data_IF_903553777951
#
_entry.id   IF_903553777951
#
_cell.length_a   1.000
_cell.length_b   1.000
_cell.length_c   1.000
_cell.angle_alpha   90.00
_cell.angle_beta   90.00
_cell.angle_gamma   90.00
#
_symmetry.space_group_name_H-M   'P 1'
#
loop_
_entity.id
_entity.type
_entity.pdbx_description
1 polymer ?
#
# COMPACT_ATOMS: atom_id res chain seq x y z
N UNK A 1 -7.60 -1.74 -9.92
CA UNK A 1 -7.38 -2.38 -8.34
C UNK A 1 -8.31 -3.78 -8.09
N UNK A 2 -9.63 -4.28 -8.36
CA UNK A 2 -9.55 -5.53 -8.92
C UNK A 2 -8.65 -6.52 -8.81
N UNK A 3 -7.79 -7.09 -9.74
CA UNK A 3 -6.99 -7.68 -10.17
C UNK A 3 -5.89 -7.56 -8.94
N UNK A 4 -5.34 -6.81 -8.16
CA UNK A 4 -4.39 -6.30 -7.49
C UNK A 4 -5.07 -7.03 -5.83
N UNK A 5 -6.28 -6.74 -5.23
CA UNK A 5 -6.62 -7.65 -4.34
C UNK A 5 -6.95 -8.57 -4.83
N UNK A 6 -7.88 -9.29 -5.81
CA UNK A 6 -7.68 -10.94 -6.19
C UNK A 6 -6.29 -11.16 -5.62
N UNK A 7 -4.87 -10.63 -6.54
CA UNK A 7 -3.81 -11.52 -6.33
C UNK A 7 -3.61 -11.76 -4.77
N UNK A 8 -3.30 -10.20 -4.18
CA UNK A 8 -2.88 -10.57 -2.29
C UNK A 8 -4.13 -11.32 -1.68
N UNK A 9 -5.43 -11.56 -1.85
CA UNK A 9 -6.34 -12.27 -1.25
C UNK A 9 -5.76 -13.83 -1.20
N UNK A 10 -5.45 -14.19 -2.77
CA UNK A 10 -4.94 -15.61 -2.99
C UNK A 10 -3.67 -15.84 -2.54
N UNK A 11 -2.73 -14.72 -2.20
CA UNK A 11 -1.59 -15.16 -1.68
C UNK A 11 -1.40 -14.83 -0.26
N UNK A 12 -2.74 -14.53 0.44
CA UNK A 12 -2.56 -14.49 1.69
C UNK A 12 -3.56 -15.53 1.75
N UNK A 13 -4.40 -15.96 1.13
CA UNK A 13 -4.48 -18.04 1.32
C UNK A 13 -3.55 -18.95 1.25
N UNK A 14 -2.63 -18.93 0.31
CA UNK A 14 -2.15 -19.58 0.07
C UNK A 14 -0.91 -19.50 0.98
N UNK A 15 -0.70 -18.73 1.68
CA UNK A 15 0.33 -18.42 2.64
C UNK A 15 -0.33 -19.27 3.61
N UNK A 16 -1.53 -18.75 4.16
CA UNK A 16 -2.20 -19.34 5.24
C UNK A 16 -2.19 -21.01 4.86
N UNK A 17 -2.90 -21.32 4.31
CA UNK A 17 -3.19 -22.84 3.76
C UNK A 17 -1.59 -23.90 3.55
N UNK A 18 -0.76 -23.49 3.09
CA UNK A 18 0.60 -24.26 2.39
C UNK A 18 1.60 -24.07 3.71
N UNK A 19 1.65 -23.09 4.09
CA UNK A 19 2.81 -22.29 5.09
C UNK A 19 2.18 -22.49 6.71
N UNK A 20 1.60 -23.07 6.77
CA UNK A 20 0.80 -22.87 8.22
C UNK A 20 1.22 -21.54 9.14
N UNK A 21 1.87 -20.53 8.73
CA UNK A 21 2.22 -19.36 9.61
C UNK A 21 1.34 -19.34 10.54
N UNK A 22 1.89 -18.99 11.77
CA UNK A 22 1.12 -18.68 12.68
C UNK A 22 1.20 -16.96 13.05
N UNK A 23 -0.12 -16.95 12.41
CA UNK A 23 -0.18 -15.83 12.30
C UNK A 23 0.02 -14.65 13.57
N UNK A 24 -0.31 -15.21 14.63
CA UNK A 24 -0.04 -14.35 15.78
C UNK A 24 1.18 -13.91 16.36
N UNK A 25 2.37 -15.25 15.41
CA UNK A 25 3.82 -14.78 15.69
C UNK A 25 4.53 -13.41 14.64
N UNK A 26 3.47 -13.77 13.62
CA UNK A 26 3.49 -12.67 12.37
C UNK A 26 2.96 -11.53 12.98
N UNK A 27 1.71 -11.13 13.36
CA UNK A 27 1.47 -9.75 13.52
C UNK A 27 2.30 -9.42 15.07
N UNK A 28 2.55 -10.45 16.00
CA UNK A 28 3.28 -9.85 16.67
C UNK A 28 4.52 -9.33 16.30
N UNK A 29 5.18 -9.34 15.56
CA UNK A 29 6.74 -9.51 14.84
C UNK A 29 6.49 -8.40 13.89
N UNK A 30 5.85 -8.16 13.01
CA UNK A 30 5.47 -7.03 12.27
C UNK A 30 4.85 -5.99 12.77
N UNK A 31 3.93 -5.84 14.11
CA UNK A 31 3.87 -4.60 14.85
C UNK A 31 4.59 -4.13 15.27
N UNK A 32 5.43 -4.78 16.03
CA UNK A 32 7.02 -4.71 17.14
C UNK A 32 7.72 -4.34 16.06
N UNK A 33 8.01 -4.59 14.92
CA UNK A 33 9.11 -3.79 13.99
C UNK A 33 8.73 -2.66 13.37
N UNK A 34 7.41 -2.42 13.07
CA UNK A 34 6.87 -1.49 12.48
C UNK A 34 6.41 -0.28 13.48
N UNK A 35 5.92 -0.49 14.40
CA UNK A 35 5.83 0.56 15.93
C UNK A 35 7.36 1.03 16.02
N UNK A 36 8.59 0.48 16.52
CA UNK A 36 9.52 0.81 16.62
C UNK A 36 10.21 1.48 15.51
N UNK A 37 9.95 1.40 14.34
CA UNK A 37 10.80 2.10 13.25
C UNK A 37 10.13 2.92 12.59
N UNK A 38 8.74 2.99 13.22
CA UNK A 38 7.84 4.40 12.34
C UNK A 38 8.29 5.50 11.89
N UNK A 39 8.61 6.11 12.66
CA UNK A 39 9.85 7.74 12.23
C UNK A 39 10.83 7.48 10.91
N UNK A 40 11.38 6.09 10.99
CA UNK A 40 11.86 5.75 10.29
C UNK A 40 11.08 5.66 8.62
N UNK A 41 10.87 4.83 8.92
CA UNK A 41 9.90 4.21 7.91
C UNK A 41 9.39 5.68 7.06
N UNK A 42 8.51 6.53 7.55
CA UNK A 42 8.21 7.94 6.87
C UNK A 42 9.12 8.83 6.40
N UNK A 43 10.42 8.52 6.98
CA UNK A 43 11.35 9.54 6.72
C UNK A 43 11.83 8.70 5.34
N UNK A 44 12.25 7.91 5.22
CA UNK A 44 12.77 6.82 4.13
C UNK A 44 11.81 7.11 3.33
N UNK A 45 10.66 6.69 3.33
CA UNK A 45 9.42 6.96 2.64
C UNK A 45 9.42 8.24 1.33
N UNK A 46 9.90 9.18 2.40
CA UNK A 46 9.85 10.79 1.90
C UNK A 46 11.25 11.11 1.19
N UNK A 47 12.63 10.43 1.59
CA UNK A 47 13.80 10.18 1.00
C UNK A 47 13.15 9.60 -0.38
N UNK A 48 13.26 8.24 -0.30
CA UNK A 48 13.12 7.93 -1.68
C UNK A 48 11.62 8.57 -2.67
N UNK A 49 10.90 9.28 -2.05
CA UNK A 49 10.19 10.29 -2.64
C UNK A 49 10.88 11.25 -3.51
N UNK A 50 11.81 11.82 -2.96
CA UNK A 50 12.69 13.03 -3.58
C UNK A 50 13.88 12.42 -4.51
N UNK A 51 14.23 11.10 -3.88
CA UNK A 51 14.80 10.17 -4.72
C UNK A 51 15.04 10.07 -6.47
N UNK A 52 13.15 9.17 -6.29
CA UNK A 52 12.29 9.08 -7.49
C UNK A 52 12.04 10.21 -8.18
N UNK A 53 12.00 11.51 -7.98
CA UNK A 53 11.59 12.66 -8.67
C UNK A 53 12.72 12.88 -9.11
N UNK A 54 14.11 12.90 -8.45
CA UNK A 54 15.60 13.30 -8.94
C UNK A 54 15.54 12.56 -10.10
N UNK A 55 15.42 10.84 -9.87
CA UNK A 55 15.49 10.09 -10.76
C UNK A 55 14.64 10.50 -12.40
N UNK A 56 13.52 11.11 -12.18
CA UNK A 56 12.68 11.42 -12.88
C UNK A 56 13.00 12.93 -13.45
N UNK A 57 13.37 13.87 -12.84
CA UNK A 57 14.09 14.76 -13.37
C UNK A 57 15.26 14.75 -14.35
N UNK A 58 16.11 13.82 -13.43
CA UNK A 58 17.29 13.39 -14.53
C UNK A 58 17.36 12.74 -15.72
N UNK A 59 15.79 12.24 -15.68
CA UNK A 59 15.56 11.37 -17.07
C UNK A 59 15.33 12.49 -17.96
N UNK A 60 14.74 13.37 -17.92
CA UNK A 60 13.72 14.68 -18.35
C UNK A 60 14.85 15.46 -19.02
N UNK A 61 16.14 15.34 -18.42
CA UNK A 61 17.20 16.14 -19.02
C UNK A 61 17.96 15.59 -19.92
N UNK A 62 18.04 14.43 -20.07
CA UNK A 62 18.62 13.15 -21.12
C UNK A 62 17.61 12.70 -21.83
N UNK A 63 16.27 13.11 -21.88
CA UNK A 63 15.32 13.12 -22.81
C UNK A 63 15.01 11.45 -22.62
N UNK A 64 14.91 10.80 -22.20
CA UNK A 64 14.67 9.54 -21.72
C UNK A 64 13.13 9.41 -21.54
N UNK A 65 12.51 10.13 -22.12
CA UNK A 65 10.87 10.16 -21.84
C UNK A 65 10.25 8.59 -21.49
N UNK A 66 10.63 8.14 -22.44
CA UNK A 66 9.82 6.66 -22.33
C UNK A 66 10.59 5.35 -21.30
N UNK A 67 11.49 5.95 -20.66
CA UNK A 67 12.22 5.20 -19.60
C UNK A 67 11.43 6.14 -18.61
N UNK A 68 11.44 6.66 -18.10
CA UNK A 68 10.65 7.86 -17.15
C UNK A 68 9.48 7.71 -17.00
N UNK A 69 8.44 7.28 -17.83
CA UNK A 69 7.09 7.18 -18.11
C UNK A 69 6.67 5.32 -17.52
N UNK A 70 8.25 4.77 -17.62
CA UNK A 70 7.91 3.50 -17.12
C UNK A 70 8.58 3.37 -15.92
N UNK A 71 9.39 3.86 -14.96
CA UNK A 71 9.45 4.12 -13.81
C UNK A 71 8.18 4.36 -12.79
N UNK A 72 7.89 5.86 -13.67
CA UNK A 72 6.61 6.26 -12.96
C UNK A 72 5.48 5.29 -13.05
N UNK A 73 4.69 4.43 -13.94
CA UNK A 73 3.79 3.34 -13.84
C UNK A 73 4.47 1.97 -13.24
N UNK A 74 5.36 2.00 -13.05
CA UNK A 74 6.29 0.98 -11.69
C UNK A 74 5.82 0.99 -10.69
N UNK A 75 6.01 2.14 -10.14
CA UNK A 75 6.55 3.19 -9.15
C UNK A 75 4.76 2.89 -8.62
N UNK A 76 4.01 3.19 -9.19
CA UNK A 76 2.16 3.59 -9.36
C UNK A 76 1.74 2.10 -8.87
N UNK A 77 1.78 0.95 -9.60
CA UNK A 77 1.36 -0.44 -9.91
C UNK A 77 1.99 -0.84 -8.81
N UNK A 78 3.23 -0.83 -8.50
CA UNK A 78 4.02 -1.17 -6.85
C UNK A 78 3.27 -1.01 -5.83
N UNK A 79 2.32 0.44 -5.63
CA UNK A 79 1.83 1.01 -4.95
C UNK A 79 0.76 0.49 -4.75
N UNK A 80 -0.18 0.25 -5.99
CA UNK A 80 -1.27 -0.25 -5.77
C UNK A 80 -1.00 -2.11 -5.44
N UNK A 81 -0.54 -2.38 -5.58
CA UNK A 81 0.08 -3.75 -4.57
C UNK A 81 0.18 -3.86 -3.28
N UNK A 82 1.13 -3.00 -3.20
CA UNK A 82 1.53 -2.75 -1.38
C UNK A 82 -0.23 -2.03 -0.63
N UNK A 83 -0.87 -1.67 -1.14
CA UNK A 83 -1.75 -1.06 -0.59
C UNK A 83 -2.96 -1.70 -0.35
N UNK A 84 -3.46 -3.26 -1.47
CA UNK A 84 -3.62 -4.21 -1.53
C UNK A 84 -3.27 -5.00 -0.77
N UNK A 85 -1.78 -5.48 -0.56
CA UNK A 85 -1.16 -6.58 0.22
C UNK A 85 -1.58 -6.28 1.95
N UNK A 86 -0.95 -4.83 2.27
CA UNK A 86 -1.66 -4.40 3.25
C UNK A 86 -2.76 -4.20 4.08
N UNK A 87 -3.66 -3.58 3.23
CA UNK A 87 -5.30 -3.90 3.80
C UNK A 87 -6.22 -5.02 3.78
N UNK A 88 -5.72 -6.22 2.78
CA UNK A 88 -5.98 -7.35 3.00
C UNK A 88 -5.37 -8.19 4.15
N UNK A 89 -4.27 -7.93 4.22
CA UNK A 89 -3.54 -8.36 5.17
C UNK A 89 -4.30 -8.14 6.50
N UNK A 90 -4.60 -6.93 6.69
CA UNK A 90 -5.67 -6.29 7.94
C UNK A 90 -6.85 -7.23 8.19
N UNK A 91 -7.49 -7.00 7.10
CA UNK A 91 -8.90 -8.24 7.58
C UNK A 91 -8.71 -9.49 7.21
N UNK A 92 -7.63 -10.25 6.64
CA UNK A 92 -7.25 -11.57 7.33
C UNK A 92 -6.47 -11.65 9.13
N UNK A 93 -6.04 -10.63 9.11
CA UNK A 93 -5.63 -10.92 10.57
C UNK A 93 -6.50 -9.97 11.49
N UNK A 94 -7.59 -9.51 11.00
CA UNK A 94 -9.05 -9.13 12.25
C UNK A 94 -9.68 -10.14 12.10
N UNK A 95 -10.20 -11.09 10.73
CA UNK A 95 -10.82 -12.07 11.42
C UNK A 95 -10.45 -13.38 11.77
N UNK A 96 -8.95 -13.90 11.74
CA UNK A 96 -8.35 -14.75 12.39
C UNK A 96 -8.23 -14.42 13.76
N UNK A 97 -7.54 -13.43 14.13
CA UNK A 97 -7.27 -13.61 15.49
C UNK A 97 -8.02 -12.09 16.14
N UNK A 98 -8.83 -11.44 15.80
CA UNK A 98 -9.52 -10.07 16.35
C UNK A 98 -8.26 -8.91 16.11
N UNK A 99 -7.37 -8.92 15.87
CA UNK A 99 -6.07 -8.25 15.74
C UNK A 99 -6.48 -7.26 14.78
N UNK A 100 -6.39 -5.53 15.04
CA UNK A 100 -6.64 -4.38 14.35
C UNK A 100 -5.61 -3.86 13.93
N UNK A 101 -5.23 -4.36 13.03
CA UNK A 101 -3.43 -3.35 12.31
C UNK A 101 -4.08 -1.80 11.89
N UNK A 102 -5.24 -1.20 11.86
CA UNK A 102 -5.60 0.30 11.86
C UNK A 102 -5.59 1.00 12.99
N UNK A 103 -5.56 0.48 14.11
CA UNK A 103 -5.38 0.65 15.73
C UNK A 103 -4.15 0.09 16.30
N UNK A 104 -3.27 -0.68 15.70
CA UNK A 104 -2.25 -1.00 16.26
C UNK A 104 -0.94 -0.31 15.50
N UNK A 105 -0.85 0.02 13.89
CA UNK A 105 0.02 0.56 13.50
C UNK A 105 -0.20 2.04 12.86
N UNK A 106 -1.81 2.37 13.22
CA UNK A 106 -2.00 3.89 13.00
C UNK A 106 -1.61 4.46 11.62
N UNK A 107 -0.59 5.28 11.76
CA UNK A 107 -0.75 6.32 10.71
C UNK A 107 1.14 5.32 9.62
N UNK A 108 1.39 4.72 9.66
CA UNK A 108 1.85 3.60 9.03
C UNK A 108 1.25 2.79 8.04
N UNK A 109 0.24 2.39 8.60
CA UNK A 109 -0.83 1.58 7.34
C UNK A 109 -1.01 2.79 6.13
N UNK A 110 -0.68 4.19 6.33
CA UNK A 110 -1.16 5.51 5.05
C UNK A 110 -0.26 5.42 4.49
N UNK A 111 1.21 4.93 4.88
CA UNK A 111 2.45 5.35 4.01
C UNK A 111 2.37 4.21 2.52
N UNK A 112 1.52 2.92 2.41
CA UNK A 112 1.47 2.84 1.01
C UNK A 112 0.41 4.06 -0.11
N UNK A 113 -0.02 4.62 0.84
CA UNK A 113 -0.98 5.88 0.15
C UNK A 113 0.01 6.83 -0.35
N UNK A 114 0.80 7.31 0.71
CA UNK A 114 1.72 8.40 0.67
C UNK A 114 2.46 8.11 -0.43
N UNK A 115 3.17 6.49 -0.93
CA UNK A 115 3.88 6.34 -2.01
C UNK A 115 3.26 6.31 -3.66
N UNK A 116 1.39 6.00 -3.25
CA UNK A 116 0.63 6.22 -4.54
C UNK A 116 0.56 7.43 -4.83
N UNK A 117 0.76 8.92 -3.88
CA UNK A 117 0.91 10.05 -4.48
C UNK A 117 1.66 10.64 -5.36
N UNK A 118 3.14 9.95 -4.68
CA UNK A 118 4.05 10.34 -5.07
C UNK A 118 3.99 9.76 -6.76
N UNK A 119 3.64 8.43 -6.83
CA UNK A 119 3.67 7.91 -7.69
C UNK A 119 2.64 8.26 -9.48
N UNK A 120 1.52 8.66 -8.69
CA UNK A 120 0.73 9.67 -9.58
C UNK A 120 0.91 10.86 -9.85
N UNK A 121 1.58 12.01 -9.30
CA UNK A 121 2.57 13.15 -8.99
C UNK A 121 3.51 12.93 -10.58
N UNK A 122 4.13 11.83 -10.46
CA UNK A 122 5.24 11.58 -11.63
C UNK A 122 4.50 10.90 -12.18
N UNK A 123 3.47 10.50 -13.02
CA UNK A 123 3.09 10.39 -13.77
C UNK A 123 2.67 11.39 -14.46
N UNK A 124 1.63 12.04 -13.62
CA UNK A 124 0.87 13.40 -14.00
C UNK A 124 1.60 14.56 -14.68
N UNK A 125 2.58 14.35 -14.15
CA UNK A 125 4.18 15.45 -15.13
C UNK A 125 3.96 14.67 -16.37
N UNK A 126 4.44 13.65 -16.94
CA UNK A 126 3.75 13.19 -18.37
C UNK A 126 2.67 12.94 -18.89
N UNK A 127 1.70 12.67 -18.17
CA UNK A 127 0.16 12.31 -18.80
C UNK A 127 -0.48 12.95 -18.26
N UNK A 128 -0.79 14.49 -19.10
CA UNK A 128 -1.91 14.98 -18.59
C UNK A 128 -3.65 14.63 -18.69
N UNK A 129 -3.61 13.49 -19.72
CA UNK A 129 -4.75 12.95 -20.21
C UNK A 129 -5.32 11.45 -18.87
N UNK A 130 -3.95 11.50 -18.17
CA UNK A 130 -3.66 10.35 -16.90
C UNK A 130 -5.18 10.55 -16.19
N UNK A 131 -6.29 9.39 -16.04
CA UNK A 131 -7.51 9.41 -15.17
C UNK A 131 -7.19 9.94 -13.57
N UNK A 132 -6.58 10.70 -13.24
CA UNK A 132 -6.09 10.86 -11.34
C UNK A 132 -7.61 10.76 -10.89
N UNK A 133 -8.92 10.82 -10.87
CA UNK A 133 -9.87 10.84 -9.62
C UNK A 133 -10.64 9.19 -9.91
N UNK A 134 -10.17 8.37 -10.90
CA UNK A 134 -10.91 7.27 -11.19
C UNK A 134 -9.51 6.46 -10.09
N UNK A 135 -8.16 6.69 -10.95
CA UNK A 135 -7.10 6.11 -9.80
C UNK A 135 -7.11 6.24 -8.20
N UNK A 136 -7.33 7.06 -7.82
CA UNK A 136 -7.63 7.57 -6.64
C UNK A 136 -8.59 7.24 -6.13
N UNK A 137 -10.33 7.26 -6.71
CA UNK A 137 -11.19 6.63 -5.88
C UNK A 137 -11.03 4.97 -5.97
N UNK A 138 -10.12 3.90 -7.07
CA UNK A 138 -9.85 2.78 -6.79
C UNK A 138 -9.00 2.49 -5.65
N UNK A 139 -8.16 3.42 -5.66
CA UNK A 139 -7.22 3.44 -5.25
C UNK A 139 -7.45 3.20 -3.32
N UNK A 140 -8.39 4.35 -3.13
CA UNK A 140 -8.78 4.41 -1.69
C UNK A 140 -10.00 3.72 -1.60
N UNK A 141 -10.80 2.87 -2.02
CA UNK A 141 -11.83 2.46 -1.83
C UNK A 141 -11.60 0.89 -1.42
N UNK A 142 -10.24 0.42 -1.49
CA UNK A 142 -9.62 -0.70 -0.64
C UNK A 142 -9.26 -0.57 0.43
N UNK A 143 -8.83 0.67 0.75
CA UNK A 143 -8.37 0.72 2.55
C UNK A 143 -10.01 1.51 3.36
N UNK A 144 -10.70 2.31 2.65
CA UNK A 144 -11.81 2.15 3.41
C UNK A 144 -12.77 1.22 3.57
N UNK A 145 -12.56 0.21 2.19
CA UNK A 145 -13.44 -0.70 2.81
C UNK A 145 -13.19 -1.95 3.64
N UNK A 146 -12.05 -2.03 3.72
CA UNK A 146 -11.23 -2.24 5.33
C UNK A 146 -11.50 -2.32 5.83
N UNK A 147 -11.71 -0.34 6.40
CA UNK A 147 -12.05 0.16 7.60
C UNK A 147 -13.35 -0.23 8.14
N UNK A 148 -13.96 0.22 7.18
CA UNK A 148 -15.58 0.30 6.98
C UNK A 148 -15.95 -1.33 7.83
N UNK A 149 -15.32 -2.72 7.59
CA UNK A 149 -15.82 -3.73 7.83
C UNK A 149 -14.95 -3.52 8.73
N UNK A 150 -14.30 -3.36 9.22
CA UNK A 150 -13.69 -3.72 10.87
C UNK A 150 -14.07 -2.88 11.89
N UNK A 151 -14.23 -1.62 11.59
CA UNK A 151 -15.40 -0.75 12.56
C UNK A 151 -16.77 -0.80 12.40
N UNK A 152 -17.49 -1.66 11.73
CA UNK A 152 -18.54 -2.35 11.43
C UNK A 152 -18.78 -3.44 12.43
N UNK A 153 -18.04 -4.13 12.00
CA UNK A 153 -17.61 -5.74 13.52
C UNK A 153 -17.60 -5.03 14.70
N UNK A 154 -16.76 -4.61 14.96
CA UNK A 154 -16.31 -3.81 16.42
C UNK A 154 -17.66 -2.95 16.85
N UNK A 155 -18.59 -2.40 15.97
CA UNK A 155 -19.59 -2.11 16.33
C UNK A 155 -20.80 -3.32 17.05
N UNK A 156 -20.70 -4.58 15.91
CA UNK A 156 -21.74 -5.02 16.23
C UNK A 156 -21.24 -6.36 16.86
N UNK A 157 -20.30 -6.03 17.96
CA UNK A 157 -19.91 -7.05 18.36
C UNK A 157 -19.27 -8.43 18.05
N UNK A 158 -19.02 -8.18 16.87
CA UNK A 158 -18.91 -9.29 15.90
C UNK A 158 -16.71 -9.56 16.11
#
# INVERSE_FOLDING_TARGET
MLKYITATALLWFIVRINMGVDLQTYHHEATGYLTSHQTAFFLWTGIWGAVFYGLIYLLDILGLHSVMYLVAKFLLEASKLLISLVFIGALFLYFDLGANLWTDLGLIMTLPLLLLCIGIFCVRLFDFNFPLQETVASCLAVPLFSGIIILGSLYLGL
#
